data_IF_316126806166
#
_entry.id   IF_316126806166
#
_cell.length_a   1.000
_cell.length_b   1.000
_cell.length_c   1.000
_cell.angle_alpha   90.00
_cell.angle_beta   90.00
_cell.angle_gamma   90.00
#
_symmetry.space_group_name_H-M   'P 1'
#
loop_
_entity.id
_entity.type
_entity.pdbx_description
1 polymer ?
#
# COMPACT_ATOMS: atom_id res chain seq x y z
N UNK A 1 -0.27 10.89 -3.11
CA UNK A 1 0.56 12.12 -3.45
C UNK A 1 2.00 12.76 -2.52
N UNK A 2 2.60 12.88 -2.83
CA UNK A 2 4.65 12.80 -2.28
C UNK A 2 5.03 14.02 -3.00
N UNK A 3 6.06 14.36 -2.30
CA UNK A 3 7.40 14.77 -3.23
C UNK A 3 8.06 14.14 -3.80
N UNK A 4 9.09 14.62 -4.94
CA UNK A 4 9.59 13.72 -5.54
C UNK A 4 10.88 13.07 -4.84
N UNK A 5 10.45 11.74 -5.00
CA UNK A 5 12.00 11.00 -4.72
C UNK A 5 13.32 11.17 -5.47
N UNK A 6 13.86 12.12 -5.36
CA UNK A 6 14.99 12.57 -6.04
C UNK A 6 16.21 12.56 -5.55
N UNK A 7 17.94 12.61 -6.01
CA UNK A 7 19.32 12.72 -5.54
C UNK A 7 18.58 14.24 -4.85
N UNK A 8 19.39 14.24 -4.00
CA UNK A 8 19.48 15.65 -3.28
C UNK A 8 20.18 17.01 -4.50
N UNK A 9 21.22 16.11 -5.56
CA UNK A 9 21.37 17.51 -6.16
C UNK A 9 20.35 18.25 -7.16
N UNK A 10 18.90 17.29 -7.42
CA UNK A 10 18.15 17.72 -8.49
C UNK A 10 16.96 18.30 -7.48
N UNK A 11 16.72 17.60 -6.05
CA UNK A 11 15.50 18.31 -5.19
C UNK A 11 15.78 19.91 -5.31
N UNK A 12 17.65 20.27 -4.77
CA UNK A 12 18.28 21.74 -4.81
C UNK A 12 17.34 22.47 -5.97
N UNK A 13 17.84 22.04 -7.02
CA UNK A 13 17.04 22.61 -8.28
C UNK A 13 15.68 22.85 -8.41
N UNK A 14 14.68 21.91 -7.69
CA UNK A 14 13.64 21.75 -7.91
C UNK A 14 12.61 22.91 -7.47
N UNK A 15 11.93 23.77 -8.50
CA UNK A 15 10.28 25.21 -7.94
C UNK A 15 9.43 24.36 -7.52
N UNK A 16 8.75 24.96 -6.17
CA UNK A 16 7.65 24.50 -5.47
C UNK A 16 7.04 25.82 -5.59
N UNK A 17 6.21 26.23 -6.00
CA UNK A 17 5.72 27.75 -6.46
C UNK A 17 4.58 27.77 -5.41
N UNK A 18 4.03 26.86 -4.94
CA UNK A 18 3.55 27.02 -3.54
C UNK A 18 4.25 27.06 -2.30
N UNK A 19 5.40 26.74 -1.78
CA UNK A 19 5.98 26.12 -0.89
C UNK A 19 6.19 27.89 -0.28
N UNK A 20 5.51 27.49 1.30
CA UNK A 20 5.57 28.29 2.00
C UNK A 20 6.65 28.59 2.99
N UNK A 21 7.74 29.74 3.57
CA UNK A 21 8.57 29.48 4.32
C UNK A 21 8.66 28.93 5.96
N UNK A 22 9.33 28.06 6.31
CA UNK A 22 9.47 27.10 7.03
C UNK A 22 8.32 25.98 7.33
N UNK A 23 7.77 26.08 5.87
CA UNK A 23 6.87 24.27 5.97
C UNK A 23 7.54 23.31 5.31
N UNK A 24 7.85 22.36 6.07
CA UNK A 24 8.31 20.96 5.78
C UNK A 24 7.27 20.62 4.56
N UNK A 25 7.85 19.44 4.30
CA UNK A 25 6.89 18.11 3.24
C UNK A 25 6.32 17.83 3.89
N UNK A 26 5.71 17.27 5.47
CA UNK A 26 5.00 16.40 5.42
C UNK A 26 3.69 17.55 5.62
N UNK A 27 4.28 19.06 5.73
CA UNK A 27 2.82 20.14 6.12
C UNK A 27 2.07 20.49 4.96
N UNK A 28 3.25 20.48 4.12
CA UNK A 28 2.96 20.51 2.90
C UNK A 28 1.90 19.18 1.77
N UNK A 29 2.09 18.23 2.70
CA UNK A 29 1.61 17.06 1.65
C UNK A 29 0.11 17.08 2.97
N UNK A 30 0.18 17.39 4.00
CA UNK A 30 -1.06 17.18 4.84
C UNK A 30 -2.06 18.61 4.66
N UNK A 31 -1.43 19.71 4.38
CA UNK A 31 -2.58 20.69 4.01
C UNK A 31 -3.30 20.05 3.03
N UNK A 32 -2.35 19.89 1.38
CA UNK A 32 -2.97 19.27 0.41
C UNK A 32 -4.35 18.23 0.34
N UNK A 33 -3.50 17.25 1.48
CA UNK A 33 -4.72 15.76 1.31
C UNK A 33 -5.99 16.24 2.27
N UNK A 34 -5.80 17.58 3.24
CA UNK A 34 -7.36 18.02 3.95
C UNK A 34 -8.22 19.36 2.99
N UNK A 35 -7.24 19.71 2.12
CA UNK A 35 -7.90 21.01 1.28
C UNK A 35 -8.97 20.06 -0.04
N UNK A 36 -7.65 18.81 -0.65
CA UNK A 36 -8.82 17.80 -1.15
C UNK A 36 -9.71 17.13 -0.53
N UNK A 37 -9.68 16.38 0.20
CA UNK A 37 -10.83 16.00 1.37
C UNK A 37 -11.85 17.12 0.88
N UNK A 38 -12.27 18.02 1.55
CA UNK A 38 -12.86 18.95 2.09
C UNK A 38 -13.63 19.77 0.86
N UNK A 39 -12.85 19.89 -0.48
CA UNK A 39 -13.22 20.10 -1.68
C UNK A 39 -14.39 18.75 -2.59
N UNK A 40 -13.93 17.59 -2.02
CA UNK A 40 -14.57 16.48 -2.26
C UNK A 40 -15.58 16.13 -1.50
N UNK A 41 -15.63 16.93 -0.77
CA UNK A 41 -16.95 16.55 0.67
C UNK A 41 -18.17 16.74 0.70
N UNK A 42 -18.63 17.74 -0.18
CA UNK A 42 -19.86 18.36 -0.77
C UNK A 42 -20.49 17.61 -2.10
N UNK A 43 -19.36 16.97 -2.99
CA UNK A 43 -19.54 15.84 -4.28
C UNK A 43 -20.34 14.98 -3.23
N UNK A 44 -19.73 14.33 -2.35
CA UNK A 44 -19.94 12.90 -1.37
C UNK A 44 -19.45 11.78 -2.35
N UNK A 45 -18.32 12.17 -2.97
CA UNK A 45 -17.37 11.50 -3.20
C UNK A 45 -15.92 10.80 -2.76
N UNK A 46 -16.09 9.23 -2.23
CA UNK A 46 -14.58 8.84 -1.26
C UNK A 46 -13.76 9.12 -2.00
N UNK A 47 -12.60 9.65 -1.05
CA UNK A 47 -10.82 10.07 -1.04
C UNK A 47 -10.86 8.80 -1.01
N UNK A 48 -9.28 8.44 -2.05
CA UNK A 48 -8.52 7.27 -1.43
C UNK A 48 -7.01 7.61 -1.81
N UNK A 49 -6.36 6.98 -0.86
CA UNK A 49 -4.85 7.69 -1.24
C UNK A 49 -3.96 6.24 -1.36
N UNK A 50 -3.14 6.25 -2.17
CA UNK A 50 -1.86 5.29 -2.33
C UNK A 50 -0.60 6.06 -1.76
N UNK A 51 -0.09 4.99 -1.20
CA UNK A 51 0.73 5.75 0.04
C UNK A 51 2.26 4.56 -0.13
N UNK A 52 3.09 5.32 -0.40
CA UNK A 52 3.81 4.06 -0.24
C UNK A 52 4.65 3.05 0.71
N UNK A 53 4.53 2.12 0.76
CA UNK A 53 4.35 0.73 1.62
C UNK A 53 5.50 0.95 2.78
N UNK A 54 6.12 1.36 2.61
CA UNK A 54 7.36 1.42 3.71
C UNK A 54 7.03 2.87 4.65
N UNK A 55 6.35 3.94 4.32
CA UNK A 55 5.68 4.96 4.84
C UNK A 55 4.88 4.15 5.74
N UNK A 56 3.86 3.22 5.59
CA UNK A 56 2.69 2.33 6.63
C UNK A 56 3.41 1.47 7.68
N UNK A 57 5.09 1.25 7.03
CA UNK A 57 5.92 0.89 8.45
C UNK A 57 6.94 1.30 9.11
N UNK A 58 7.33 2.82 8.57
CA UNK A 58 7.94 4.07 9.01
C UNK A 58 7.38 5.23 10.19
N UNK A 59 8.16 5.15 11.26
CA UNK A 59 7.62 6.18 12.09
C UNK A 59 7.72 7.29 12.03
N UNK A 60 8.20 7.89 10.90
CA UNK A 60 8.53 9.02 10.08
C UNK A 60 8.62 9.34 8.99
N UNK A 61 8.58 10.56 8.48
CA UNK A 61 8.76 10.98 6.89
C UNK A 61 9.87 10.61 6.09
N UNK A 62 9.84 9.36 5.29
CA UNK A 62 10.92 9.17 4.55
C UNK A 62 11.27 10.53 3.31
N UNK A 63 11.42 11.45 3.91
CA UNK A 63 11.44 12.67 2.96
C UNK A 63 11.14 12.85 2.03
N UNK A 64 9.76 12.84 1.55
CA UNK A 64 8.70 12.43 0.52
C UNK A 64 7.18 12.83 0.82
N UNK A 65 7.11 13.30 2.26
CA UNK A 65 6.17 14.80 2.95
C UNK A 65 4.88 13.00 3.19
N UNK A 66 5.15 12.12 3.18
CA UNK A 66 4.09 10.87 3.47
C UNK A 66 4.25 10.10 4.79
N UNK A 67 3.59 10.75 5.60
CA UNK A 67 3.41 10.28 7.57
C UNK A 67 1.59 9.56 7.32
N UNK A 68 2.17 8.36 7.69
CA UNK A 68 0.82 7.27 7.71
C UNK A 68 -0.10 7.80 8.14
N UNK A 69 0.11 8.06 9.78
CA UNK A 69 -0.95 8.77 10.62
C UNK A 69 -1.82 10.29 10.02
N UNK A 70 -1.52 11.35 8.87
CA UNK A 70 -2.23 12.19 8.57
C UNK A 70 -3.09 11.50 7.10
N UNK A 71 -2.60 10.41 6.49
CA UNK A 71 -3.30 10.34 5.67
C UNK A 71 -4.92 9.43 5.82
N UNK A 72 -4.09 8.48 7.09
CA UNK A 72 -5.87 7.54 7.95
C UNK A 72 -6.36 8.69 8.37
N UNK A 73 -6.36 9.54 8.91
CA UNK A 73 -7.44 10.62 9.21
C UNK A 73 -7.84 11.52 8.84
N UNK A 74 -7.95 11.06 6.90
CA UNK A 74 -8.56 12.48 6.11
C UNK A 74 -8.80 11.23 4.94
N UNK A 75 -8.43 9.79 4.80
CA UNK A 75 -9.36 9.41 3.48
C UNK A 75 -10.05 8.15 3.84
N UNK A 76 -11.26 8.03 3.24
CA UNK A 76 -12.13 7.14 3.68
C UNK A 76 -11.39 5.80 3.40
N UNK A 77 -10.46 5.12 2.17
CA UNK A 77 -9.28 4.56 1.88
C UNK A 77 -8.06 4.74 2.07
N UNK A 78 -6.82 3.98 2.38
CA UNK A 78 -5.67 4.21 2.19
C UNK A 78 -5.37 2.64 1.48
N UNK A 79 -4.67 3.17 0.62
CA UNK A 79 -4.02 2.02 0.03
C UNK A 79 -2.35 1.92 -0.29
N UNK A 80 -1.76 1.09 1.37
CA UNK A 80 -0.41 1.17 1.34
C UNK A 80 -0.06 -0.11 -0.22
N UNK A 81 0.89 0.37 -0.55
CA UNK A 81 1.47 -0.24 -1.74
C UNK A 81 2.42 -1.08 -1.26
N UNK A 82 2.18 -2.39 -0.76
CA UNK A 82 3.00 -3.38 -0.66
C UNK A 82 3.19 -3.79 -1.75
N UNK A 83 4.72 -3.75 -2.28
CA UNK A 83 5.17 -4.43 -3.16
C UNK A 83 6.58 -4.99 -2.18
N UNK A 84 6.40 -6.32 -2.16
CA UNK A 84 7.74 -6.96 -1.99
C UNK A 84 8.93 -7.00 -2.68
N UNK A 85 9.01 -6.61 -4.03
CA UNK A 85 10.48 -6.68 -4.59
C UNK A 85 10.47 -4.69 -4.52
N UNK A 86 10.37 -3.87 -3.71
CA UNK A 86 10.29 -2.61 -3.44
C UNK A 86 11.10 -2.45 -2.48
N UNK A 87 10.96 -3.74 -0.93
CA UNK A 87 11.46 -3.62 0.28
C UNK A 87 13.22 -3.77 -0.08
N UNK A 88 13.93 -3.17 0.53
CA UNK A 88 15.16 -3.24 1.01
C UNK A 88 15.69 -4.56 1.08
N UNK A 89 16.80 -5.15 0.94
CA UNK A 89 17.07 -6.63 2.04
C UNK A 89 17.50 -6.14 2.81
N UNK A 90 16.81 -7.11 4.23
CA UNK A 90 16.50 -7.19 5.31
C UNK A 90 15.25 -6.54 5.49
N UNK A 91 14.65 -6.22 4.85
CA UNK A 91 13.60 -5.74 5.58
C UNK A 91 12.70 -6.67 6.56
N UNK A 92 12.09 -6.85 7.56
CA UNK A 92 11.52 -7.81 8.35
C UNK A 92 12.31 -8.82 8.47
N UNK A 93 13.53 -8.50 8.41
CA UNK A 93 14.60 -9.47 9.15
C UNK A 93 14.66 -10.39 7.46
N UNK A 94 14.10 -10.56 6.62
CA UNK A 94 13.97 -11.02 5.49
C UNK A 94 15.57 -10.78 4.27
N UNK A 95 16.19 -11.64 3.78
CA UNK A 95 17.32 -11.33 3.45
C UNK A 95 16.94 -11.12 2.08
N UNK A 96 15.78 -11.81 1.29
CA UNK A 96 15.44 -11.73 0.07
C UNK A 96 13.50 -11.32 0.39
N UNK A 97 13.48 -9.91 0.33
CA UNK A 97 11.85 -9.88 0.87
C UNK A 97 11.01 -10.35 -0.90
N UNK A 98 11.61 -10.28 -1.60
CA UNK A 98 10.79 -10.19 -2.82
C UNK A 98 10.26 -11.69 -3.27
N UNK A 99 11.07 -12.78 -2.31
CA UNK A 99 11.47 -13.94 -2.09
C UNK A 99 10.12 -14.19 -1.20
N UNK A 100 9.57 -13.85 -0.72
CA UNK A 100 8.57 -13.70 0.84
C UNK A 100 7.18 -13.30 0.96
N UNK A 101 6.82 -13.43 -0.18
CA UNK A 101 5.87 -12.00 -0.66
C UNK A 101 4.69 -12.16 0.76
N UNK A 102 3.89 -13.42 1.19
CA UNK A 102 3.10 -13.65 1.93
C UNK A 102 3.89 -12.77 3.96
N UNK A 103 5.03 -13.21 3.75
CA UNK A 103 5.38 -12.71 5.03
C UNK A 103 5.72 -10.78 5.34
N UNK A 104 6.42 -10.75 3.91
CA UNK A 104 6.38 -9.03 3.80
C UNK A 104 5.44 -8.05 3.89
N UNK A 105 4.12 -8.71 3.27
CA UNK A 105 2.79 -8.45 3.16
C UNK A 105 2.22 -8.48 4.60
N UNK A 106 2.46 -9.59 4.96
CA UNK A 106 2.03 -9.66 6.71
C UNK A 106 2.39 -8.92 7.76
N UNK A 107 3.47 -8.56 7.54
CA UNK A 107 4.22 -7.69 8.33
C UNK A 107 4.09 -6.42 8.40
N UNK A 108 3.71 -5.94 6.55
CA UNK A 108 3.46 -4.31 6.58
C UNK A 108 2.24 -3.90 7.05
N UNK A 109 1.46 -5.33 6.70
CA UNK A 109 -0.56 -4.94 6.80
C UNK A 109 -0.67 -4.70 8.53
N UNK A 110 0.06 -5.88 9.65
CA UNK A 110 -0.07 -5.70 10.84
C UNK A 110 0.38 -4.52 11.21
N UNK A 111 1.85 -4.20 10.91
CA UNK A 111 1.97 -2.81 11.70
C UNK A 111 1.02 -1.66 11.25
N UNK A 112 0.39 -1.64 10.00
CA UNK A 112 -0.44 -0.56 9.18
C UNK A 112 -1.87 -0.40 10.15
N UNK A 113 -2.16 -1.63 10.66
CA UNK A 113 -3.45 -1.73 11.26
C UNK A 113 -2.83 -1.49 13.03
N UNK A 114 -2.01 -1.83 13.34
CA UNK A 114 -1.36 -1.49 14.45
C UNK A 114 -1.04 -0.16 14.44
N UNK A 115 -0.87 0.70 13.78
CA UNK A 115 -0.46 1.77 13.87
C UNK A 115 -2.12 3.19 13.35
N UNK A 116 -2.90 2.81 12.82
CA UNK A 116 -4.25 2.97 13.01
C UNK A 116 -5.30 2.58 13.89
N UNK A 117 -5.00 1.14 15.08
CA UNK A 117 -5.93 1.34 16.15
C UNK A 117 -5.83 2.30 16.91
N UNK A 118 -5.00 3.19 17.30
CA UNK A 118 -5.18 4.03 18.56
C UNK A 118 -6.58 5.06 17.92
N UNK A 119 -6.37 5.01 16.87
CA UNK A 119 -7.61 5.80 16.12
C UNK A 119 -8.88 5.97 15.87
N UNK A 120 -10.16 6.41 16.69
CA UNK A 120 -11.13 5.67 17.22
C UNK A 120 -11.89 5.77 15.22
N UNK A 121 -11.27 6.45 14.22
CA UNK A 121 -12.03 6.93 13.15
C UNK A 121 -10.84 6.71 11.76
N UNK A 122 -10.47 5.74 11.65
CA UNK A 122 -8.85 5.40 10.59
C UNK A 122 -9.81 5.20 9.40
N UNK A 123 -9.36 5.01 8.35
CA UNK A 123 -9.10 4.97 6.83
C UNK A 123 -9.36 3.30 6.52
N UNK A 124 -10.24 2.80 5.94
CA UNK A 124 -10.06 1.62 5.72
C UNK A 124 -8.61 1.33 4.82
N UNK A 125 -8.28 0.35 5.39
CA UNK A 125 -6.86 0.00 4.54
C UNK A 125 -7.22 -1.48 3.20
N UNK A 126 -6.77 -1.22 2.38
CA UNK A 126 -6.94 -1.76 0.93
C UNK A 126 -5.75 -1.98 0.12
N UNK A 127 -4.69 -2.92 1.00
CA UNK A 127 -3.09 -3.04 0.26
C UNK A 127 -3.79 -2.99 -1.30
N UNK A 128 -2.45 -2.58 -1.94
CA UNK A 128 -1.94 -2.20 -3.81
C UNK A 128 -0.75 -3.48 -3.76
N UNK A 129 -1.75 -4.42 -4.14
CA UNK A 129 -0.22 -5.88 -4.27
C UNK A 129 0.29 -5.87 -4.95
N UNK A 130 1.37 -6.66 -5.48
CA UNK A 130 2.29 -6.99 -6.66
C UNK A 130 1.67 -8.04 -7.44
N UNK A 131 1.59 -7.84 -8.96
CA UNK A 131 0.68 -8.77 -9.91
C UNK A 131 2.10 -8.86 -11.05
N UNK A 132 3.17 -8.43 -10.73
CA UNK A 132 4.15 -8.52 -11.68
C UNK A 132 6.18 -8.87 -10.87
N UNK A 133 6.57 -9.19 -12.03
CA UNK A 133 7.64 -9.85 -11.40
C UNK A 133 8.53 -8.51 -11.78
N UNK A 134 9.61 -8.65 -10.48
CA UNK A 134 10.49 -7.16 -11.23
C UNK A 134 11.55 -7.84 -11.47
N UNK A 135 12.56 -7.51 -11.98
CA UNK A 135 14.00 -7.72 -12.11
C UNK A 135 13.96 -9.36 -13.41
N UNK A 136 15.06 -9.61 -13.94
CA UNK A 136 15.11 -10.60 -14.53
C UNK A 136 15.97 -12.01 -13.84
N UNK A 137 15.96 -11.58 -11.92
CA UNK A 137 15.87 -12.79 -11.53
C UNK A 137 14.44 -13.17 -11.02
N UNK A 138 14.92 -14.32 -9.96
CA UNK A 138 13.60 -15.56 -9.40
C UNK A 138 13.24 -14.16 -7.91
N UNK A 139 11.95 -14.21 -7.81
CA UNK A 139 11.41 -14.40 -7.79
C UNK A 139 10.30 -14.49 -9.11
N UNK A 140 9.66 -15.48 -10.09
CA UNK A 140 9.03 -14.62 -11.27
C UNK A 140 7.69 -14.70 -9.95
N UNK A 141 6.72 -14.09 -10.06
CA UNK A 141 5.03 -13.65 -9.96
C UNK A 141 4.50 -14.65 -10.74
N UNK A 142 4.39 -15.97 -10.03
CA UNK A 142 2.96 -16.83 -10.92
C UNK A 142 1.65 -16.77 -9.84
N UNK A 143 0.32 -17.67 -9.92
CA UNK A 143 -0.73 -17.17 -9.54
C UNK A 143 -0.32 -17.35 -8.27
N UNK A 144 0.59 -18.70 -7.52
CA UNK A 144 0.95 -18.54 -6.23
C UNK A 144 1.40 -17.23 -5.48
N UNK A 145 2.55 -16.75 -5.81
CA UNK A 145 2.79 -15.64 -5.68
C UNK A 145 2.06 -14.64 -4.88
N UNK A 146 1.18 -14.61 -6.01
CA UNK A 146 0.05 -13.57 -5.91
C UNK A 146 -0.91 -13.78 -4.75
N UNK A 147 -1.47 -15.15 -4.77
CA UNK A 147 -2.33 -15.66 -3.61
C UNK A 147 -1.99 -15.30 -2.62
N UNK A 148 -0.40 -15.90 -2.18
CA UNK A 148 0.21 -15.98 -0.87
C UNK A 148 0.09 -13.91 -0.54
N UNK A 149 -0.09 -13.77 -1.08
CA UNK A 149 -0.09 -11.90 -0.77
C UNK A 149 -1.60 -11.50 -0.57
N UNK A 150 -2.30 -11.99 -1.08
CA UNK A 150 -4.01 -11.98 -1.36
C UNK A 150 -3.90 -12.77 0.36
N UNK A 151 -3.46 -13.67 0.45
CA UNK A 151 -4.00 -14.90 1.94
C UNK A 151 -3.22 -13.81 3.10
N UNK A 152 -2.38 -13.22 2.98
CA UNK A 152 -1.59 -12.31 4.06
C UNK A 152 -2.43 -11.36 4.36
N UNK A 153 -3.21 -10.44 3.70
CA UNK A 153 -4.60 -9.77 3.89
C UNK A 153 -5.30 -10.17 4.12
N UNK A 154 -5.98 -11.61 3.64
CA UNK A 154 -7.68 -11.74 4.57
C UNK A 154 -7.13 -12.60 5.98
N UNK A 155 -6.38 -13.44 6.00
CA UNK A 155 -5.62 -14.03 7.47
C UNK A 155 -5.73 -12.63 8.36
N UNK A 156 -5.39 -11.35 8.13
CA UNK A 156 -5.52 -10.09 9.07
C UNK A 156 -6.86 -9.41 9.08
N UNK A 157 -7.93 -10.16 8.65
CA UNK A 157 -9.51 -9.33 8.78
C UNK A 157 -9.16 -8.47 6.93
N UNK A 158 -8.49 -8.24 6.50
CA UNK A 158 -8.52 -6.82 5.29
C UNK A 158 -8.91 -8.04 4.26
N UNK A 159 -10.34 -7.69 3.72
CA UNK A 159 -11.25 -8.37 2.39
C UNK A 159 -11.23 -7.34 1.43
N UNK A 160 -11.04 -6.43 1.26
CA UNK A 160 -10.77 -5.70 0.22
C UNK A 160 -8.96 -5.18 -0.05
N UNK A 161 -8.67 -5.77 -1.37
CA UNK A 161 -7.57 -5.30 -1.91
C UNK A 161 -7.80 -4.84 -3.42
N UNK A 162 -6.39 -4.15 -4.02
CA UNK A 162 -5.84 -4.13 -5.40
C UNK A 162 -4.75 -4.74 -6.03
N UNK A 163 -4.45 -4.87 -7.28
CA UNK A 163 -3.49 -5.62 -7.64
C UNK A 163 -3.04 -4.80 -8.85
N UNK A 164 -1.71 -4.51 -8.69
CA UNK A 164 -0.53 -3.86 -9.44
C UNK A 164 -0.31 -5.00 -10.40
N UNK A 165 -0.16 -4.52 -12.10
CA UNK A 165 0.85 -4.44 -13.18
C UNK A 165 0.82 -3.70 -14.00
N UNK A 166 2.23 -3.08 -14.31
CA UNK A 166 2.50 -2.13 -14.75
C UNK A 166 1.95 -2.52 -16.32
N UNK A 167 2.01 -3.87 -16.87
CA UNK A 167 1.62 -3.95 -18.17
C UNK A 167 0.15 -3.71 -18.25
N UNK A 168 -0.59 -4.40 -17.09
CA UNK A 168 -2.14 -4.58 -16.89
C UNK A 168 -2.32 -5.69 -17.01
N UNK A 169 -1.69 -7.16 -17.03
CA UNK A 169 -1.98 -8.28 -17.79
C UNK A 169 -1.76 -8.69 -15.46
N UNK A 170 -3.32 -9.23 -15.60
CA UNK A 170 -3.25 -10.05 -15.00
C UNK A 170 -3.78 -11.80 -14.88
N UNK A 171 -2.71 -12.61 -14.33
CA UNK A 171 -2.87 -14.00 -13.91
C UNK A 171 -4.28 -14.57 -13.23
N UNK A 172 -5.18 -14.91 -14.48
CA UNK A 172 -6.55 -15.23 -14.04
C UNK A 172 -6.25 -16.23 -12.94
N UNK A 173 -5.83 -17.07 -12.43
CA UNK A 173 -5.65 -18.55 -11.29
C UNK A 173 -5.03 -17.66 -10.37
N UNK A 174 -4.82 -16.57 -10.43
CA UNK A 174 -4.73 -15.37 -8.75
C UNK A 174 -5.83 -15.65 -8.60
N UNK A 175 -7.18 -15.64 -9.13
CA UNK A 175 -8.29 -14.62 -8.54
C UNK A 175 -8.91 -16.26 -7.92
N UNK A 176 -9.71 -16.12 -6.80
CA UNK A 176 -11.37 -17.40 -7.12
C UNK A 176 -12.01 -17.17 -7.87
N UNK A 177 -12.55 -17.92 -8.50
CA UNK A 177 -13.79 -17.96 -8.90
C UNK A 177 -15.08 -16.59 -8.92
N UNK A 178 -15.69 -16.44 -9.62
CA UNK A 178 -16.70 -15.69 -8.76
C UNK A 178 -17.95 -16.47 -8.20
N UNK A 179 -18.18 -16.44 -6.86
CA UNK A 179 -19.15 -17.22 -6.10
C UNK A 179 -20.67 -16.56 -7.24
N UNK A 180 -21.24 -17.62 -7.54
CA UNK A 180 -22.45 -17.77 -7.70
C UNK A 180 -23.60 -17.60 -6.89
N UNK A 181 -24.18 -16.50 -6.22
CA UNK A 181 -25.26 -16.87 -5.10
C UNK A 181 -25.90 -18.23 -5.13
N UNK A 182 -25.60 -18.72 -4.30
CA UNK A 182 -26.04 -20.12 -4.00
C UNK A 182 -25.39 -21.13 -4.49
N UNK A 183 -24.07 -21.30 -4.39
CA UNK A 183 -23.30 -21.70 -4.80
C UNK A 183 -22.11 -22.60 -3.69
N UNK A 184 -22.20 -23.76 -3.78
CA UNK A 184 -21.81 -24.45 -2.51
C UNK A 184 -20.32 -23.90 -2.22
N UNK A 185 -19.80 -24.09 -0.74
CA UNK A 185 -18.39 -23.20 -0.17
C UNK A 185 -17.11 -24.11 -0.83
N UNK A 186 -16.17 -23.11 -1.18
CA UNK A 186 -15.12 -23.76 -2.27
C UNK A 186 -14.50 -24.74 -0.54
N UNK A 187 -14.13 -26.05 -1.42
CA UNK A 187 -13.49 -27.14 -0.17
C UNK A 187 -12.34 -26.92 0.05
N UNK A 188 -12.03 -26.96 1.17
CA UNK A 188 -10.84 -26.02 2.00
C UNK A 188 -9.62 -27.68 1.74
N UNK A 189 -9.14 -26.90 1.00
CA UNK A 189 -7.87 -28.37 0.45
C UNK A 189 -6.52 -28.39 2.04
N UNK A 190 -7.22 -28.73 3.14
CA UNK A 190 -6.40 -29.64 3.55
C UNK A 190 -5.86 -30.66 3.44
N UNK A 191 -4.53 -30.41 3.49
CA UNK A 191 -3.45 -31.67 3.23
C UNK A 191 -3.04 -32.09 4.23
N UNK A 192 -3.27 -33.68 4.07
CA UNK A 192 -2.96 -34.85 4.48
C UNK A 192 -1.39 -34.55 5.24
#
# INVERSE_FOLDING_TARGET
MRFPDEPRERLETAVFPARRPGQSQRDAVRAHITLLRDRLRPLGAPVTFDIFGLTASATGDLGIGQVWEDFIAVADVVLPMVYPSHYYRGAYGFAHPNAEPYRIVRSALREALDRSRPRGSAAEIRPYLQAFTLGRRLPRYTPFEIREQIRAAEELGITSWVLWNPRSVYQRDSLRPKRRPGGPAPLSSGGD
#
